data_IF_817346035994
#
_entry.id   IF_817346035994
#
_cell.length_a   1.000
_cell.length_b   1.000
_cell.length_c   1.000
_cell.angle_alpha   90.00
_cell.angle_beta   90.00
_cell.angle_gamma   90.00
#
_symmetry.space_group_name_H-M   'P 1'
#
loop_
_entity.id
_entity.type
_entity.pdbx_description
1 polymer ?
#
# COMPACT_ATOMS: atom_id res chain seq x y z
N UNK A 1 -33.78 18.58 -0.14
CA UNK A 1 -33.28 19.57 -0.34
C UNK A 1 -31.61 19.45 -0.16
N UNK A 2 -30.66 19.76 -1.77
CA UNK A 2 -29.44 19.48 -2.07
C UNK A 2 -28.59 19.05 -1.20
N UNK A 3 -27.81 18.17 -1.55
CA UNK A 3 -26.66 17.63 -1.57
C UNK A 3 -25.69 18.63 -1.96
N UNK A 4 -25.41 19.60 -0.95
CA UNK A 4 -23.92 20.47 -1.74
C UNK A 4 -23.00 19.69 -2.26
N UNK A 5 -22.37 19.96 -3.03
CA UNK A 5 -21.26 19.83 -4.18
C UNK A 5 -20.66 20.38 -3.29
N UNK A 6 -19.53 19.42 -2.60
CA UNK A 6 -18.46 20.22 -1.58
C UNK A 6 -17.26 20.45 -3.44
N UNK A 7 -17.44 21.56 -3.36
CA UNK A 7 -16.63 22.32 -4.38
C UNK A 7 -14.79 21.99 -4.17
N UNK A 8 -14.71 20.97 -5.09
CA UNK A 8 -12.71 20.76 -5.05
C UNK A 8 -12.45 21.77 -4.66
N UNK A 9 -12.31 22.65 -4.32
CA UNK A 9 -11.18 24.14 -4.11
C UNK A 9 -9.64 23.67 -4.63
N UNK A 10 -10.10 24.09 -6.21
CA UNK A 10 -8.43 23.78 -6.97
C UNK A 10 -7.28 25.12 -6.26
N UNK A 11 -6.57 24.59 -5.12
CA UNK A 11 -5.77 25.33 -4.60
C UNK A 11 -4.80 25.42 -5.44
N UNK A 12 -4.34 26.96 -5.97
CA UNK A 12 -3.16 27.04 -6.62
C UNK A 12 -1.96 26.27 -5.85
N UNK A 13 -1.34 25.96 -6.55
CA UNK A 13 0.11 24.97 -6.16
C UNK A 13 1.05 26.44 -5.49
N UNK A 14 1.43 26.18 -4.36
CA UNK A 14 2.23 27.24 -3.40
C UNK A 14 3.81 27.01 -4.35
N UNK A 15 4.22 27.93 -3.96
CA UNK A 15 5.53 28.23 -4.14
C UNK A 15 5.98 27.44 -2.57
N UNK A 16 7.68 26.94 -2.68
CA UNK A 16 8.04 26.10 -1.19
C UNK A 16 8.46 27.27 -0.36
N UNK A 17 8.35 28.43 -0.21
CA UNK A 17 9.06 29.29 0.79
C UNK A 17 7.13 29.48 1.13
N UNK A 18 6.74 29.50 0.35
CA UNK A 18 4.63 29.59 0.95
C UNK A 18 4.50 28.50 1.57
N UNK A 19 4.51 27.20 1.01
CA UNK A 19 4.05 25.91 1.82
C UNK A 19 4.81 26.37 3.21
N UNK A 20 6.52 26.63 3.84
CA UNK A 20 6.70 26.30 4.56
C UNK A 20 6.31 27.50 5.56
N UNK A 21 6.16 28.55 5.35
CA UNK A 21 5.47 29.65 5.83
C UNK A 21 3.91 29.37 6.65
N UNK A 22 2.95 28.79 5.69
CA UNK A 22 2.13 27.90 5.73
C UNK A 22 2.15 27.04 7.04
N UNK A 23 2.80 26.22 7.35
CA UNK A 23 3.15 25.06 7.99
C UNK A 23 3.54 25.52 9.50
N UNK A 24 4.83 26.60 9.66
CA UNK A 24 5.38 27.17 10.59
C UNK A 24 4.15 28.05 11.52
N UNK A 25 3.50 28.23 10.46
CA UNK A 25 2.32 29.43 11.26
C UNK A 25 1.41 28.46 12.08
N UNK A 26 1.72 27.42 11.69
CA UNK A 26 0.63 26.40 12.53
C UNK A 26 -0.57 25.84 11.80
N UNK A 27 -0.79 26.02 10.28
CA UNK A 27 -2.13 26.07 9.71
C UNK A 27 -3.44 26.73 10.56
N UNK A 28 -3.05 28.34 10.63
CA UNK A 28 -3.90 28.77 11.58
C UNK A 28 -5.18 28.26 12.06
N UNK A 29 -5.41 28.40 13.21
CA UNK A 29 -6.34 27.68 14.13
C UNK A 29 -7.73 27.74 13.69
N UNK A 30 -7.73 28.85 12.32
CA UNK A 30 -8.68 28.57 12.30
C UNK A 30 -9.07 28.28 10.70
N UNK A 31 -8.13 27.37 10.17
CA UNK A 31 -8.34 26.25 9.68
C UNK A 31 -8.18 24.89 9.95
N UNK A 32 -8.15 24.72 10.90
CA UNK A 32 -8.16 23.97 11.68
C UNK A 32 -9.52 22.96 12.02
N UNK A 33 -10.82 24.14 12.12
CA UNK A 33 -12.12 23.87 12.03
C UNK A 33 -12.68 22.66 11.20
N UNK A 34 -11.56 21.93 10.16
CA UNK A 34 -12.12 20.66 9.98
C UNK A 34 -10.79 20.21 9.36
N UNK A 35 -9.94 19.43 9.55
CA UNK A 35 -8.90 18.16 8.74
C UNK A 35 -9.80 18.23 7.58
N UNK A 36 -10.86 18.00 7.58
CA UNK A 36 -11.64 17.76 5.97
C UNK A 36 -11.28 19.01 5.09
N UNK A 37 -11.32 20.08 5.57
CA UNK A 37 -10.86 21.16 4.97
C UNK A 37 -9.77 21.44 4.00
N UNK A 38 -8.84 21.01 3.99
CA UNK A 38 -7.07 20.69 3.25
C UNK A 38 -6.74 19.24 3.79
N UNK A 39 -7.17 18.68 3.32
CA UNK A 39 -6.22 17.04 3.51
C UNK A 39 -5.10 17.39 2.84
N UNK A 40 -4.99 17.89 1.29
CA UNK A 40 -3.62 18.05 0.73
C UNK A 40 -3.08 19.75 -0.03
N UNK A 41 -2.07 19.47 0.27
CA UNK A 41 -1.23 20.51 -0.14
C UNK A 41 -0.70 20.53 -1.90
N UNK A 42 -0.95 21.28 -2.80
CA UNK A 42 0.12 21.34 -3.92
C UNK A 42 1.35 22.49 -4.02
N UNK A 43 2.19 22.07 -4.30
CA UNK A 43 3.67 22.65 -4.44
C UNK A 43 4.13 22.71 -5.28
N UNK A 44 4.36 23.80 -6.57
CA UNK A 44 5.28 23.70 -7.34
C UNK A 44 6.45 23.71 -7.15
N UNK A 45 7.05 22.87 -7.97
CA UNK A 45 8.46 22.44 -7.68
C UNK A 45 9.27 23.48 -9.22
N UNK A 46 8.55 24.07 -9.89
CA UNK A 46 9.19 24.87 -10.84
C UNK A 46 10.53 25.77 -10.70
N UNK A 47 9.80 27.04 -9.36
CA UNK A 47 10.97 26.95 -9.01
C UNK A 47 11.25 26.21 -7.24
N UNK A 48 12.54 25.81 -7.56
CA UNK A 48 13.65 25.09 -6.64
C UNK A 48 13.72 25.77 -5.38
N UNK A 49 13.46 24.82 -3.97
CA UNK A 49 13.47 25.43 -3.02
C UNK A 49 15.01 25.82 -2.70
N UNK A 50 15.13 26.97 -2.19
CA UNK A 50 16.47 27.61 -1.76
C UNK A 50 17.13 26.41 -0.79
N UNK A 51 18.53 26.86 -0.47
CA UNK A 51 19.23 25.80 0.44
C UNK A 51 18.68 26.40 1.71
N UNK A 52 18.18 27.37 1.95
CA UNK A 52 17.73 27.83 3.45
C UNK A 52 15.94 26.97 3.82
N UNK A 53 15.53 27.29 2.78
CA UNK A 53 14.26 26.20 2.90
C UNK A 53 14.50 24.90 3.14
N UNK A 54 15.26 23.95 2.53
CA UNK A 54 15.80 22.88 2.59
C UNK A 54 15.96 22.47 3.68
N UNK A 55 16.41 23.14 4.73
CA UNK A 55 16.79 22.62 6.04
C UNK A 55 15.32 23.12 6.94
N UNK A 56 14.87 23.82 6.57
CA UNK A 56 13.30 24.02 7.37
C UNK A 56 12.36 22.97 6.46
N UNK A 57 12.45 22.88 5.22
CA UNK A 57 11.34 21.69 5.31
C UNK A 57 11.70 20.22 5.68
N UNK A 58 13.19 19.71 5.83
CA UNK A 58 13.62 18.71 6.63
C UNK A 58 12.90 18.57 8.27
N UNK A 59 12.70 19.67 9.11
CA UNK A 59 12.00 19.43 10.21
C UNK A 59 10.24 19.64 10.20
N UNK A 60 10.03 20.18 9.46
CA UNK A 60 8.54 21.33 9.40
C UNK A 60 7.54 19.74 8.22
N UNK A 61 8.22 18.92 7.50
CA UNK A 61 7.39 18.62 6.68
C UNK A 61 7.00 16.99 7.20
N UNK A 62 7.64 16.61 7.94
CA UNK A 62 8.13 15.48 8.33
C UNK A 62 6.58 15.19 9.37
N UNK A 63 5.86 16.24 9.84
CA UNK A 63 5.16 15.88 11.16
C UNK A 63 4.04 16.66 10.46
N UNK A 64 4.30 17.07 9.12
CA UNK A 64 2.00 17.73 8.77
C UNK A 64 1.34 17.07 8.36
N UNK A 65 0.47 17.81 8.85
CA UNK A 65 -0.77 17.16 9.09
C UNK A 65 -1.63 17.27 7.96
N UNK A 66 -1.07 17.25 6.90
CA UNK A 66 -1.38 17.02 5.43
C UNK A 66 -0.56 16.38 4.43
N UNK A 67 -1.12 16.04 3.19
CA UNK A 67 -0.75 15.11 2.12
C UNK A 67 0.00 16.53 1.40
N UNK A 68 1.12 16.06 1.17
CA UNK A 68 2.03 17.11 0.42
C UNK A 68 2.64 16.59 -0.89
N UNK A 69 1.93 17.46 -2.18
CA UNK A 69 2.16 17.19 -3.12
C UNK A 69 2.93 18.04 -4.12
N UNK A 70 4.32 17.42 -4.59
CA UNK A 70 4.85 18.59 -5.30
C UNK A 70 4.94 18.14 -7.21
N UNK A 71 4.33 19.16 -7.75
CA UNK A 71 4.27 18.96 -9.36
C UNK A 71 5.04 19.62 -9.32
N UNK A 72 5.82 18.78 -11.36
CA UNK A 72 7.07 19.84 -11.83
C UNK A 72 6.50 19.14 -13.42
N UNK A 73 6.74 20.32 -14.53
CA UNK A 73 7.05 19.99 -15.94
C UNK A 73 8.10 18.66 -16.02
N UNK A 74 9.57 19.01 -15.61
CA UNK A 74 10.48 18.11 -15.27
C UNK A 74 10.78 17.27 -14.65
N UNK A 75 11.15 16.06 -14.39
CA UNK A 75 11.52 15.14 -12.91
C UNK A 75 12.73 15.69 -12.94
N UNK A 76 13.60 16.19 -11.56
CA UNK A 76 15.19 16.30 -11.30
C UNK A 76 15.10 14.99 -10.40
N UNK A 77 16.49 14.39 -10.98
CA UNK A 77 17.01 13.52 -9.89
C UNK A 77 18.01 14.27 -8.54
N UNK A 78 17.69 13.87 -7.54
CA UNK A 78 18.39 14.05 -6.62
C UNK A 78 18.53 15.36 -6.17
N UNK A 79 17.06 15.96 -6.39
CA UNK A 79 16.79 16.98 -6.23
C UNK A 79 16.39 16.65 -3.79
N UNK A 80 16.97 17.76 -2.95
CA UNK A 80 17.12 17.27 -1.38
C UNK A 80 15.75 18.07 -1.29
N UNK A 81 15.02 18.55 -2.06
CA UNK A 81 13.55 19.27 -1.76
C UNK A 81 12.47 17.74 -1.68
N UNK A 82 12.93 16.71 -2.44
CA UNK A 82 11.98 15.98 -2.62
C UNK A 82 11.35 15.04 -0.96
N UNK A 83 12.75 14.81 -0.73
CA UNK A 83 12.58 14.29 0.99
C UNK A 83 11.26 14.58 1.31
N UNK A 84 10.95 16.16 1.95
CA UNK A 84 10.20 16.55 2.27
C UNK A 84 8.58 16.26 2.25
N UNK A 85 8.03 15.92 0.62
CA UNK A 85 6.97 15.43 0.12
C UNK A 85 6.43 14.23 0.10
N UNK A 86 5.19 13.82 -0.15
CA UNK A 86 5.00 12.47 -0.18
C UNK A 86 4.50 12.27 -1.36
N UNK A 87 4.20 12.84 -2.46
CA UNK A 87 3.98 12.62 -4.09
C UNK A 87 4.45 13.57 -4.71
N UNK A 88 5.23 13.34 -5.78
CA UNK A 88 5.87 13.67 -6.85
C UNK A 88 5.51 13.71 -8.12
N UNK A 89 4.87 14.38 -8.36
CA UNK A 89 3.87 14.06 -10.21
C UNK A 89 4.87 15.11 -11.26
N UNK A 90 4.94 14.24 -12.61
CA UNK A 90 5.47 15.50 -13.50
C UNK A 90 4.83 15.13 -14.79
N UNK A 91 5.08 15.63 -15.67
CA UNK A 91 4.58 15.69 -17.22
C UNK A 91 5.74 15.13 -17.89
N UNK A 92 6.39 14.87 -17.75
CA UNK A 92 7.06 13.58 -18.18
C UNK A 92 6.84 12.42 -18.66
N UNK A 93 6.98 11.98 -19.69
CA UNK A 93 6.57 10.26 -20.04
C UNK A 93 7.60 9.42 -19.06
N UNK A 94 8.51 9.76 -19.26
CA UNK A 94 9.68 8.60 -17.88
C UNK A 94 10.24 9.38 -16.89
N UNK A 95 10.45 8.93 -15.70
CA UNK A 95 10.60 9.94 -14.85
C UNK A 95 11.54 8.85 -13.99
N UNK A 96 12.53 9.43 -13.26
CA UNK A 96 13.49 8.63 -12.10
C UNK A 96 12.69 8.40 -11.29
N UNK A 97 12.88 7.40 -10.19
CA UNK A 97 12.68 7.48 -8.89
C UNK A 97 12.83 9.06 -8.17
N UNK A 98 12.26 9.40 -7.30
CA UNK A 98 11.12 8.82 -6.55
C UNK A 98 9.59 9.27 -7.45
N UNK A 99 9.97 9.78 -8.69
CA UNK A 99 8.53 10.28 -9.51
C UNK A 99 7.94 9.65 -9.92
N UNK A 100 6.87 10.41 -10.32
CA UNK A 100 5.41 9.83 -10.86
C UNK A 100 5.78 10.24 -12.57
N UNK A 101 5.66 9.80 -13.47
CA UNK A 101 5.48 9.82 -14.74
C UNK A 101 3.77 10.10 -15.60
N UNK A 102 3.68 11.18 -15.43
CA UNK A 102 1.98 11.15 -15.85
C UNK A 102 1.82 11.98 -17.12
N UNK A 103 3.39 11.93 -17.89
CA UNK A 103 2.70 12.36 -19.37
C UNK A 103 1.78 14.03 -19.57
N UNK A 104 1.04 13.93 -20.52
CA UNK A 104 -0.13 14.16 -20.78
C UNK A 104 -1.05 14.15 -19.89
N UNK A 105 -1.54 13.51 -18.74
CA UNK A 105 -2.27 13.06 -17.61
C UNK A 105 -1.78 13.50 -16.67
N UNK A 106 -1.02 14.18 -16.70
CA UNK A 106 -0.80 14.60 -15.66
C UNK A 106 -2.25 16.04 -14.58
N UNK A 107 -2.95 16.60 -15.42
CA UNK A 107 -3.83 17.29 -14.63
C UNK A 107 -4.98 16.04 -14.19
N UNK A 108 -5.31 14.88 -15.05
CA UNK A 108 -6.17 14.35 -14.89
C UNK A 108 -5.85 13.39 -13.58
N UNK A 109 -4.44 12.85 -13.93
CA UNK A 109 -4.01 11.95 -12.41
C UNK A 109 -4.06 12.57 -11.45
N UNK A 110 -3.45 14.10 -11.62
CA UNK A 110 -3.59 14.97 -10.08
C UNK A 110 -5.18 15.07 -9.34
N UNK A 111 -6.01 15.10 -10.68
CA UNK A 111 -7.50 15.77 -10.19
C UNK A 111 -7.99 14.19 -9.14
N UNK A 112 -7.74 13.35 -9.91
CA UNK A 112 -8.25 11.71 -9.46
C UNK A 112 -7.52 11.70 -7.94
N UNK A 113 -6.69 11.72 -7.83
CA UNK A 113 -5.79 11.85 -6.72
C UNK A 113 -6.44 12.84 -5.76
N UNK A 114 -6.64 13.93 -5.92
CA UNK A 114 -7.00 14.74 -5.23
C UNK A 114 -8.79 14.71 -4.68
N UNK A 115 -9.21 13.81 -5.59
CA UNK A 115 -10.71 13.44 -5.50
C UNK A 115 -10.79 12.19 -4.27
N UNK A 116 -9.51 11.56 -4.84
CA UNK A 116 -9.16 10.35 -3.86
C UNK A 116 -9.27 10.54 -2.07
N UNK A 117 -8.40 11.52 -2.09
CA UNK A 117 -7.76 11.72 -0.85
C UNK A 117 -8.62 12.80 -0.31
N UNK A 118 -9.76 13.55 -1.25
CA UNK A 118 -10.83 14.49 -0.71
C UNK A 118 -11.98 13.47 0.25
N UNK A 119 -12.16 12.40 -0.55
CA UNK A 119 -13.06 11.27 -0.15
C UNK A 119 -12.62 10.92 1.14
N UNK A 120 -11.57 10.51 1.76
CA UNK A 120 -11.18 10.02 2.67
C UNK A 120 -9.92 10.57 3.33
N UNK A 121 -9.95 11.84 3.66
CA UNK A 121 -9.20 12.33 4.32
C UNK A 121 -8.51 12.02 5.51
N UNK A 122 -8.94 11.10 6.21
CA UNK A 122 -8.28 10.87 7.70
C UNK A 122 -7.35 9.89 7.35
N UNK A 123 -7.78 8.49 6.47
CA UNK A 123 -6.74 7.47 5.76
C UNK A 123 -5.81 8.22 5.02
N UNK A 124 -5.97 9.18 4.18
CA UNK A 124 -4.77 9.69 3.19
C UNK A 124 -3.99 10.68 3.95
N UNK A 125 -4.18 11.04 5.06
CA UNK A 125 -3.12 12.13 6.19
C UNK A 125 -2.24 10.93 6.90
N UNK A 126 -2.98 9.87 7.43
CA UNK A 126 -2.33 9.11 8.13
C UNK A 126 -1.42 8.13 7.51
N UNK A 127 -2.33 7.31 6.64
CA UNK A 127 -0.86 6.99 5.17
C UNK A 127 0.08 7.25 5.17
N UNK A 128 0.11 8.88 4.89
CA UNK A 128 1.46 9.73 4.68
C UNK A 128 2.12 9.85 6.16
N UNK A 129 1.07 9.91 7.08
CA UNK A 129 2.32 10.21 8.19
C UNK A 129 2.87 8.73 8.78
N UNK A 130 2.34 8.07 8.31
CA UNK A 130 2.46 6.40 8.94
C UNK A 130 3.84 5.91 7.94
N UNK A 131 4.21 6.69 6.54
CA UNK A 131 5.28 6.27 5.58
C UNK A 131 6.39 6.52 6.02
N UNK A 132 6.15 8.33 6.41
CA UNK A 132 7.23 9.13 6.89
C UNK A 132 8.20 8.64 8.31
N UNK A 133 7.23 7.66 8.78
CA UNK A 133 7.52 7.82 10.13
C UNK A 133 8.43 6.39 10.34
N UNK A 134 7.93 5.48 9.40
CA UNK A 134 7.91 4.44 9.12
C UNK A 134 9.63 3.58 8.35
N UNK A 135 9.85 4.86 7.30
CA UNK A 135 11.14 4.72 6.12
C UNK A 135 12.19 4.60 6.93
N UNK A 136 12.50 4.96 7.59
CA UNK A 136 13.86 3.97 8.62
C UNK A 136 13.59 3.10 8.97
N UNK A 137 12.46 2.44 9.96
CA UNK A 137 12.27 1.64 11.21
C UNK A 137 12.33 0.01 10.21
N UNK A 138 12.54 -0.63 11.09
CA UNK A 138 12.70 -1.90 10.79
C UNK A 138 11.26 -3.19 10.53
N UNK A 139 10.82 -4.13 9.25
CA UNK A 139 9.93 -4.41 8.98
C UNK A 139 9.10 -4.93 10.35
N UNK A 140 9.77 -5.23 11.22
CA UNK A 140 8.12 -5.44 12.30
C UNK A 140 7.79 -4.40 12.75
N UNK A 141 9.04 -3.05 13.22
CA UNK A 141 8.05 -1.95 13.87
C UNK A 141 7.49 -1.46 12.66
N UNK A 142 7.46 -1.24 11.95
CA UNK A 142 6.39 -0.60 10.56
C UNK A 142 5.08 -0.78 10.65
N UNK A 143 5.24 -2.32 10.74
CA UNK A 143 3.66 -3.26 10.56
C UNK A 143 3.15 -3.33 12.31
N UNK A 144 3.97 -2.75 13.11
CA UNK A 144 3.47 -2.42 14.22
C UNK A 144 2.63 -0.97 14.53
N UNK A 145 3.52 -0.02 14.27
CA UNK A 145 3.17 0.84 13.54
C UNK A 145 1.88 1.12 12.42
N UNK A 146 1.76 0.47 11.18
CA UNK A 146 0.31 0.51 10.78
C UNK A 146 -1.01 -0.34 11.24
N UNK A 147 -0.10 -1.52 12.41
CA UNK A 147 -1.54 -1.94 12.89
C UNK A 147 -2.43 -0.71 14.05
N UNK A 148 -1.37 -0.29 14.75
CA UNK A 148 -1.91 1.19 15.45
C UNK A 148 -2.51 2.25 14.24
N UNK A 149 -2.39 2.61 13.18
CA UNK A 149 -2.72 3.44 12.27
C UNK A 149 -4.32 2.64 11.52
N UNK A 150 -4.11 1.10 11.71
CA UNK A 150 -5.28 0.90 10.90
C UNK A 150 -6.32 0.42 11.86
N UNK A 151 -5.74 0.58 13.34
CA UNK A 151 -7.10 0.40 14.35
C UNK A 151 -7.41 1.40 14.56
N UNK A 152 -6.81 2.70 14.67
CA UNK A 152 -7.51 4.45 14.64
C UNK A 152 -8.51 4.84 13.59
N UNK A 153 -7.95 3.99 12.35
CA UNK A 153 -8.86 4.32 11.09
C UNK A 153 -10.40 2.90 11.57
N UNK A 154 -10.21 1.98 11.86
CA UNK A 154 -11.45 1.49 12.16
C UNK A 154 -12.30 1.76 13.04
N UNK A 155 -12.35 2.79 13.87
CA UNK A 155 -12.55 3.43 15.09
C UNK A 155 -13.42 4.85 14.32
N UNK A 156 -12.95 5.08 12.82
CA UNK A 156 -13.36 6.63 12.49
C UNK A 156 -14.87 6.13 11.56
N UNK A 157 -15.42 7.17 11.53
CA UNK A 157 -17.13 7.01 10.99
C UNK A 157 -16.88 6.74 9.20
N UNK A 158 -15.51 6.88 8.77
CA UNK A 158 -15.93 6.73 7.28
C UNK A 158 -15.83 5.28 6.60
N UNK A 159 -14.67 4.64 7.78
CA UNK A 159 -14.68 3.04 8.03
C UNK A 159 -15.99 2.45 8.12
N UNK A 160 -16.89 2.89 9.04
CA UNK A 160 -17.89 2.42 9.77
C UNK A 160 -19.11 2.71 8.52
N UNK A 161 -19.17 4.13 7.56
CA UNK A 161 -19.88 4.27 6.35
C UNK A 161 -19.79 3.38 5.14
N UNK A 162 -18.64 3.36 4.94
CA UNK A 162 -17.93 1.72 3.91
C UNK A 162 -19.04 0.75 4.54
N UNK A 163 -17.97 0.32 5.62
CA UNK A 163 -19.12 -1.28 6.07
C UNK A 163 -20.62 -1.09 6.13
N UNK A 164 -21.18 0.09 6.50
CA UNK A 164 -23.15 0.06 6.37
C UNK A 164 -23.28 -0.11 5.27
N UNK A 165 -22.85 0.62 3.96
CA UNK A 165 -22.74 0.68 2.54
C UNK A 165 -22.88 -0.57 2.32
N UNK A 166 -22.23 -1.82 2.64
CA UNK A 166 -21.99 -2.92 2.19
C UNK A 166 -23.26 -3.90 1.98
N UNK A 167 -23.51 -4.37 0.97
CA UNK A 167 -24.38 -5.60 1.18
C UNK A 167 -24.25 -6.57 2.14
N UNK A 168 -25.34 -6.85 2.77
CA UNK A 168 -25.52 -8.13 3.98
C UNK A 168 -25.35 -9.11 2.91
N UNK A 169 -24.39 -10.21 3.13
CA UNK A 169 -23.92 -11.58 2.74
C UNK A 169 -24.16 -12.06 3.35
N UNK A 170 -24.98 -13.46 3.65
CA UNK A 170 -24.42 -14.27 4.52
C UNK A 170 -23.31 -14.81 4.45
N UNK A 171 -22.45 -15.04 5.54
CA UNK A 171 -21.38 -15.60 5.89
C UNK A 171 -20.94 -16.98 4.87
N UNK A 172 -19.73 -17.27 4.25
CA UNK A 172 -19.40 -18.09 3.46
C UNK A 172 -18.93 -19.37 4.84
N UNK A 173 -19.45 -20.54 4.66
CA UNK A 173 -18.82 -21.47 5.52
C UNK A 173 -17.95 -21.97 5.43
N UNK A 174 -17.18 -21.95 6.57
CA UNK A 174 -15.44 -22.16 6.45
C UNK A 174 -14.95 -23.24 5.96
N UNK A 175 -13.57 -23.41 5.23
CA UNK A 175 -13.50 -24.21 4.58
C UNK A 175 -12.91 -25.56 5.41
N UNK A 176 -13.60 -26.56 5.07
CA UNK A 176 -13.29 -27.82 5.62
C UNK A 176 -11.36 -28.51 5.42
N UNK A 177 -11.25 -27.90 4.43
CA UNK A 177 -9.97 -27.94 3.37
C UNK A 177 -8.75 -27.23 4.12
N UNK A 178 -7.58 -27.40 4.06
CA UNK A 178 -6.22 -26.42 4.31
C UNK A 178 -6.62 -25.43 3.05
N UNK A 179 -6.65 -23.67 3.98
CA UNK A 179 -6.29 -22.67 2.79
C UNK A 179 -5.14 -22.12 1.95
N UNK A 180 -4.16 -22.93 2.55
CA UNK A 180 -2.76 -22.94 2.66
C UNK A 180 -1.93 -23.97 2.24
N UNK A 181 -1.70 -24.84 0.61
CA UNK A 181 -1.16 -26.71 0.65
C UNK A 181 0.65 -25.90 0.67
N UNK A 182 0.93 -26.84 1.33
CA UNK A 182 2.53 -26.66 1.76
C UNK A 182 3.39 -28.31 1.29
N UNK A 183 4.08 -28.14 0.28
CA UNK A 183 4.61 -29.05 -0.04
C UNK A 183 6.15 -28.98 -0.14
N UNK A 184 7.09 -30.22 -0.01
CA UNK A 184 8.14 -30.20 0.20
C UNK A 184 9.03 -31.20 -0.90
N UNK A 185 9.76 -30.56 -1.28
CA UNK A 185 10.74 -30.89 -2.45
C UNK A 185 11.54 -31.12 -2.39
N UNK A 186 12.81 -32.01 -1.79
CA UNK A 186 14.11 -32.02 -1.19
C UNK A 186 14.26 -30.49 -0.44
N UNK A 187 15.24 -29.34 -0.64
CA UNK A 187 15.52 -28.15 -0.41
C UNK A 187 14.31 -27.20 -0.79
N UNK A 188 13.58 -27.40 -1.50
CA UNK A 188 12.40 -26.57 -2.13
C UNK A 188 11.04 -26.92 -1.22
N UNK A 189 10.63 -25.37 -1.01
CA UNK A 189 9.16 -25.53 0.00
C UNK A 189 8.02 -25.12 -1.08
N UNK A 190 7.02 -25.79 -1.49
CA UNK A 190 6.50 -24.60 -1.93
C UNK A 190 4.94 -24.41 -1.30
N UNK A 191 4.62 -23.46 -1.54
CA UNK A 191 3.28 -22.99 -0.17
C UNK A 191 2.28 -22.48 -2.10
N UNK A 192 0.97 -22.83 -1.41
CA UNK A 192 0.10 -22.67 -2.56
C UNK A 192 -1.35 -22.13 -1.56
N UNK A 193 -1.28 -21.05 -2.11
CA UNK A 193 -2.89 -19.93 -1.28
C UNK A 193 -4.31 -21.04 -2.51
N UNK A 194 -5.04 -21.02 -1.57
CA UNK A 194 -5.55 -22.47 -2.28
C UNK A 194 -7.06 -22.01 -1.24
N UNK A 195 -7.76 -21.00 -2.18
CA UNK A 195 -8.95 -20.74 -2.18
C UNK A 195 -9.77 -20.37 -3.55
N UNK A 196 -9.47 -20.58 -4.44
CA UNK A 196 -9.82 -20.37 -5.93
C UNK A 196 -11.03 -19.38 -5.90
N UNK A 197 -12.32 -20.26 -5.54
CA UNK A 197 -13.52 -19.75 -5.41
C UNK A 197 -13.60 -18.16 -5.28
N UNK A 198 -12.89 -18.08 -4.18
CA UNK A 198 -12.78 -16.63 -3.96
C UNK A 198 -11.97 -15.96 -3.96
N UNK A 199 -11.49 -16.21 -5.30
CA UNK A 199 -9.31 -15.85 -5.61
C UNK A 199 -8.63 -15.32 -4.51
N UNK A 200 -8.79 -16.49 -3.74
CA UNK A 200 -7.39 -16.47 -2.31
C UNK A 200 -8.02 -15.08 -1.55
N UNK A 201 -8.92 -14.56 -1.16
CA UNK A 201 -9.16 -13.77 -0.19
C UNK A 201 -8.43 -14.29 1.08
N UNK A 202 -7.48 -13.13 1.95
CA UNK A 202 -6.45 -13.30 2.41
C UNK A 202 -7.33 -13.43 3.95
N UNK A 203 -7.90 -14.06 4.65
CA UNK A 203 -8.96 -14.00 5.79
C UNK A 203 -7.82 -14.90 6.80
N UNK A 204 -8.52 -14.90 8.66
CA UNK A 204 -7.67 -15.26 9.79
C UNK A 204 -6.81 -16.27 9.27
N UNK A 205 -7.43 -17.19 9.00
CA UNK A 205 -7.10 -18.65 8.44
C UNK A 205 -6.16 -18.66 8.03
N UNK A 206 -6.30 -18.42 6.33
CA UNK A 206 -4.99 -18.37 5.26
C UNK A 206 -3.94 -17.70 5.95
N UNK A 207 -3.76 -15.93 6.92
CA UNK A 207 -2.82 -15.62 7.52
C UNK A 207 -1.85 -16.52 8.60
N UNK A 208 -3.21 -17.00 9.63
CA UNK A 208 -2.59 -18.56 10.32
C UNK A 208 -1.92 -19.68 9.53
N UNK A 209 -2.45 -20.23 8.61
CA UNK A 209 -1.33 -21.13 8.02
C UNK A 209 -0.20 -20.42 7.25
N UNK A 210 -0.38 -19.49 6.34
CA UNK A 210 1.21 -18.83 6.12
C UNK A 210 2.26 -18.53 7.23
N UNK A 211 1.59 -17.84 8.89
CA UNK A 211 2.25 -17.98 10.05
C UNK A 211 3.20 -19.22 10.31
N UNK A 212 2.29 -20.28 10.04
CA UNK A 212 3.33 -21.42 10.30
C UNK A 212 3.86 -22.32 9.25
N UNK A 213 3.53 -21.50 7.87
CA UNK A 213 4.31 -22.10 7.06
C UNK A 213 5.54 -21.85 6.75
N UNK A 214 5.59 -20.42 6.91
CA UNK A 214 7.08 -19.22 7.61
C UNK A 214 8.03 -19.97 8.16
N UNK A 215 6.78 -19.97 9.67
CA UNK A 215 8.00 -20.50 10.48
C UNK A 215 8.82 -21.84 10.37
N UNK A 216 7.96 -22.79 9.62
CA UNK A 216 8.65 -23.89 9.38
C UNK A 216 9.95 -24.01 8.70
N UNK A 217 10.03 -22.84 7.58
CA UNK A 217 11.18 -22.13 6.69
C UNK A 217 12.21 -21.78 7.84
N UNK A 218 11.32 -20.87 8.85
CA UNK A 218 12.60 -20.20 9.98
C UNK A 218 13.39 -21.26 10.97
N UNK A 219 12.68 -22.30 10.67
CA UNK A 219 12.85 -23.11 11.73
C UNK A 219 14.25 -24.15 10.89
N UNK A 220 13.92 -24.66 10.05
CA UNK A 220 14.73 -25.38 9.23
C UNK A 220 15.25 -25.29 7.96
N UNK A 221 16.30 -25.30 8.20
CA UNK A 221 17.68 -24.38 7.91
C UNK A 221 17.83 -25.70 6.41
N UNK A 222 17.43 -26.59 6.60
CA UNK A 222 17.85 -27.26 4.90
C UNK A 222 16.65 -27.32 3.96
N UNK A 223 15.60 -26.14 4.23
CA UNK A 223 14.71 -25.35 3.08
C UNK A 223 15.58 -24.50 2.75
N UNK A 224 15.98 -24.19 1.74
CA UNK A 224 16.82 -23.21 0.87
C UNK A 224 15.99 -22.53 0.45
N UNK A 225 14.95 -22.69 -0.44
CA UNK A 225 14.03 -22.19 -1.58
C UNK A 225 12.50 -22.38 -0.98
N UNK A 226 12.09 -20.78 -1.17
CA UNK A 226 10.83 -21.33 -0.84
C UNK A 226 9.62 -20.81 -2.17
N UNK A 227 8.87 -21.33 -3.00
CA UNK A 227 7.90 -20.85 -4.17
C UNK A 227 6.67 -20.96 -3.10
N UNK A 228 6.03 -18.85 -3.25
CA UNK A 228 4.93 -18.56 -3.21
C UNK A 228 4.21 -18.53 -4.24
N UNK A 229 2.75 -18.97 -4.41
CA UNK A 229 2.29 -18.92 -5.40
C UNK A 229 0.51 -18.94 -5.18
N UNK A 230 -0.28 -18.42 -6.20
CA UNK A 230 -1.77 -19.17 -5.68
C UNK A 230 -2.76 -19.54 -6.43
N UNK A 231 -2.93 -20.71 -6.72
CA UNK A 231 -4.24 -21.69 -7.13
C UNK A 231 -4.98 -20.66 -7.76
N UNK A 232 -5.62 -21.02 -9.13
CA UNK A 232 -7.24 -19.99 -10.11
C UNK A 232 -6.85 -19.09 -10.83
N UNK A 233 -7.52 -18.20 -10.64
CA UNK A 233 -7.73 -17.29 -11.82
C UNK A 233 -6.50 -15.93 -11.62
N UNK A 234 -6.32 -16.06 -9.72
CA UNK A 234 -5.90 -14.86 -9.56
C UNK A 234 -4.88 -15.46 -8.31
N UNK A 235 -3.72 -14.11 -7.78
CA UNK A 235 -2.92 -14.92 -6.78
C UNK A 235 -3.84 -14.41 -5.51
N UNK A 236 -4.13 -13.17 -5.09
CA UNK A 236 -5.07 -12.86 -3.71
C UNK A 236 -5.64 -11.52 -4.46
N UNK A 237 -6.66 -11.62 -4.36
CA UNK A 237 -7.68 -10.69 -4.34
C UNK A 237 -7.86 -9.29 -2.71
N UNK A 238 -7.09 -9.49 -1.78
CA UNK A 238 -7.38 -8.61 -0.92
C UNK A 238 -7.86 -8.99 -0.17
N UNK A 239 -8.26 -8.82 1.21
CA UNK A 239 -8.80 -8.88 2.66
C UNK A 239 -10.23 -9.43 2.09
N UNK A 240 -10.27 -10.86 3.01
CA UNK A 240 -11.50 -11.27 3.04
C UNK A 240 -12.78 -10.60 3.65
N UNK A 241 -13.64 -10.18 2.49
CA UNK A 241 -14.26 -8.85 3.20
C UNK A 241 -15.46 -9.58 3.90
N UNK A 242 -15.78 -10.59 3.97
CA UNK A 242 -16.84 -11.48 4.70
C UNK A 242 -15.89 -11.32 6.72
N UNK A 243 -15.25 -10.82 6.50
CA UNK A 243 -14.21 -10.87 8.02
C UNK A 243 -14.29 -9.63 7.95
N UNK A 244 -14.57 -8.26 7.36
CA UNK A 244 -14.66 -6.88 7.91
C UNK A 244 -15.42 -6.84 8.48
N UNK A 245 -15.27 -5.95 10.00
CA UNK A 245 -16.08 -5.42 10.73
C UNK A 245 -16.94 -7.00 11.90
N UNK A 246 -16.22 -7.51 11.91
CA UNK A 246 -15.75 -9.11 12.39
C UNK A 246 -15.12 -9.14 14.04
N UNK A 247 -14.18 -8.03 13.80
CA UNK A 247 -13.36 -7.93 14.80
C UNK A 247 -14.57 -7.14 16.16
N UNK A 248 -14.33 -8.02 17.38
CA UNK A 248 -14.79 -7.39 18.33
C UNK A 248 -14.32 -5.57 18.90
N UNK A 249 -13.39 -5.20 18.85
CA UNK A 249 -12.41 -3.56 18.89
C UNK A 249 -11.62 -4.05 18.47
N UNK A 250 -11.23 -2.63 17.85
CA UNK A 250 -9.97 -1.90 17.03
C UNK A 250 -8.90 -2.86 18.12
N UNK A 251 -8.71 -2.45 19.02
CA UNK A 251 -7.68 -2.89 20.30
C UNK A 251 -6.69 -4.31 20.36
N UNK A 252 -8.46 -5.09 20.04
CA UNK A 252 -8.33 -6.97 19.82
C UNK A 252 -7.79 -6.78 18.21
N UNK A 253 -8.28 -6.65 17.50
CA UNK A 253 -7.49 -6.36 16.03
C UNK A 253 -6.40 -6.36 16.05
N UNK A 254 -5.80 -4.94 16.77
CA UNK A 254 -4.29 -4.74 16.84
C UNK A 254 -3.36 -5.67 17.56
N UNK A 255 -4.26 -6.26 18.55
CA UNK A 255 -3.14 -7.64 19.10
C UNK A 255 -3.31 -8.85 18.40
N UNK A 256 -4.16 -8.96 17.80
CA UNK A 256 -4.36 -9.92 17.03
C UNK A 256 -3.32 -10.11 15.50
N UNK A 257 -3.29 -8.86 14.91
CA UNK A 257 -2.43 -8.22 13.61
C UNK A 257 -1.31 -8.48 14.26
N UNK A 258 -0.48 -7.88 15.60
CA UNK A 258 0.64 -8.12 15.98
C UNK A 258 0.99 -9.52 16.23
N UNK A 259 0.13 -10.06 16.87
CA UNK A 259 0.94 -11.50 17.32
C UNK A 259 1.33 -12.67 16.35
N UNK A 260 0.38 -12.41 15.09
CA UNK A 260 0.07 -13.46 13.89
C UNK A 260 0.31 -12.33 12.99
N UNK A 261 1.59 -11.90 11.85
CA UNK A 261 1.58 -11.59 11.01
C UNK A 261 2.20 -12.11 9.86
N UNK A 262 1.65 -12.28 9.09
CA UNK A 262 2.04 -13.20 7.48
C UNK A 262 3.81 -12.68 7.08
N UNK A 263 3.26 -11.00 6.94
CA UNK A 263 4.39 -10.44 6.18
C UNK A 263 5.55 -10.35 7.33
N UNK A 264 5.12 -10.35 7.90
CA UNK A 264 6.62 -9.97 9.67
C UNK A 264 7.03 -11.23 9.59
N UNK A 265 6.54 -12.82 9.60
CA UNK A 265 6.97 -14.37 9.30
C UNK A 265 8.18 -14.37 7.42
N UNK A 266 6.89 -13.84 6.93
CA UNK A 266 8.08 -14.11 5.44
C UNK A 266 9.26 -12.78 5.66
N UNK A 267 8.94 -11.33 6.41
CA UNK A 267 10.01 -10.85 6.01
C UNK A 267 12.00 -11.42 6.61
N UNK A 268 11.52 -12.23 7.49
CA UNK A 268 12.66 -13.04 8.28
C UNK A 268 13.01 -14.22 7.56
N UNK A 269 12.44 -14.60 6.31
CA UNK A 269 12.58 -15.48 5.36
C UNK A 269 13.15 -14.99 3.78
N UNK A 270 13.32 -13.77 3.75
CA UNK A 270 12.96 -13.21 2.47
C UNK A 270 13.43 -13.46 1.31
N UNK A 271 14.81 -13.58 1.70
CA UNK A 271 15.84 -13.97 1.31
C UNK A 271 16.13 -15.62 -0.03
N UNK A 272 14.89 -16.39 1.29
CA UNK A 272 14.96 -17.89 0.37
C UNK A 272 13.52 -17.97 -0.24
N UNK A 273 13.09 -16.11 -0.56
CA UNK A 273 11.50 -16.38 -0.81
C UNK A 273 11.27 -15.51 -2.50
N UNK A 274 10.79 -16.86 -3.51
CA UNK A 274 10.42 -16.22 -4.85
C UNK A 274 8.48 -16.22 -4.38
N UNK A 275 8.28 -15.51 -5.13
CA UNK A 275 6.77 -15.11 -5.20
C UNK A 275 6.02 -15.24 -6.67
N UNK A 276 5.25 -15.83 -7.28
CA UNK A 276 4.70 -15.71 -8.15
C UNK A 276 3.44 -15.20 -7.99
N UNK A 277 2.74 -13.99 -9.65
CA UNK A 277 1.99 -13.67 -8.94
C UNK A 277 1.25 -13.62 -10.56
N UNK A 278 -0.39 -13.48 -10.36
CA UNK A 278 -0.85 -13.69 -11.79
C UNK A 278 -2.58 -13.47 -11.50
N UNK A 279 -2.66 -12.49 -12.21
CA UNK A 279 -4.05 -11.96 -12.81
C UNK A 279 -4.50 -11.26 -11.63
N UNK A 280 -5.18 -10.69 -10.72
CA UNK A 280 -5.70 -9.73 -9.88
C UNK A 280 -5.06 -9.93 -8.75
N UNK A 281 -4.05 -9.05 -8.09
CA UNK A 281 -3.30 -9.05 -6.93
C UNK A 281 -3.56 -7.46 -6.24
N UNK A 282 -4.73 -7.59 -5.33
CA UNK A 282 -5.53 -6.39 -4.47
C UNK A 282 -4.93 -6.56 -3.20
N UNK A 283 -4.45 -5.46 -2.39
CA UNK A 283 -4.13 -5.27 -1.01
C UNK A 283 -3.02 -6.21 -0.53
N UNK A 284 -3.73 -7.45 0.08
CA UNK A 284 -2.87 -8.19 0.73
C UNK A 284 -2.03 -8.90 -0.38
N UNK A 285 -2.79 -9.14 -1.43
CA UNK A 285 -1.79 -9.83 -2.71
C UNK A 285 -1.03 -8.81 -3.42
N UNK A 286 -1.03 -7.39 -3.43
CA UNK A 286 0.57 -6.70 -3.30
C UNK A 286 1.27 -6.62 -2.09
N UNK A 287 0.74 -6.72 -1.00
CA UNK A 287 1.41 -6.27 0.37
C UNK A 287 2.48 -7.56 1.13
N UNK A 288 2.18 -9.20 0.99
CA UNK A 288 2.47 -9.80 0.48
C UNK A 288 3.63 -10.13 0.40
N UNK A 289 3.35 -10.39 -0.92
CA UNK A 289 4.83 -10.13 -2.22
C UNK A 289 5.93 -9.57 -2.39
N UNK A 290 5.70 -8.23 -1.41
CA UNK A 290 6.70 -7.16 -1.55
C UNK A 290 7.66 -7.56 -0.41
N UNK A 291 7.23 -8.33 0.47
CA UNK A 291 8.22 -8.55 1.15
C UNK A 291 9.25 -9.44 0.59
N UNK A 292 8.69 -10.37 0.00
CA UNK A 292 9.93 -11.45 -0.67
C UNK A 292 11.27 -10.65 -1.48
N UNK A 293 11.80 -11.58 -1.55
CA UNK A 293 13.35 -11.37 -2.35
C UNK A 293 13.26 -11.01 -3.63
N UNK A 294 12.29 -12.08 -4.16
CA UNK A 294 11.55 -12.04 -6.03
C UNK A 294 10.59 -11.97 -6.12
N UNK A 295 9.98 -11.32 -6.70
CA UNK A 295 8.68 -11.25 -7.22
C UNK A 295 8.36 -11.29 -8.86
N UNK A 296 7.80 -12.29 -9.25
CA UNK A 296 7.59 -12.59 -10.60
C UNK A 296 6.09 -12.30 -10.92
N UNK A 297 6.02 -12.01 -11.70
CA UNK A 297 4.41 -12.23 -12.59
C UNK A 297 4.02 -12.43 -13.63
N UNK A 298 2.90 -13.02 -13.74
CA UNK A 298 2.29 -13.20 -15.33
C UNK A 298 1.64 -11.67 -15.94
N UNK A 299 2.79 -12.06 -17.54
CA UNK A 299 2.37 -10.50 -18.14
C UNK A 299 0.93 -9.41 -18.20
N UNK A 300 -0.19 -10.61 -17.89
CA UNK A 300 -1.39 -10.15 -17.44
C UNK A 300 -2.15 -9.24 -15.88
N UNK A 301 -0.84 -9.55 -15.43
CA UNK A 301 -1.11 -9.12 -13.62
C UNK A 301 -1.75 -7.93 -13.85
N UNK A 302 -1.91 -7.42 -12.71
CA UNK A 302 -2.96 -6.11 -12.11
C UNK A 302 -2.17 -6.23 -10.67
N UNK A 303 -2.00 -4.33 -10.66
CA UNK A 303 -2.09 -4.84 -8.64
C UNK A 303 -2.89 -3.81 -8.70
N UNK A 304 -3.70 -3.34 -7.17
CA UNK A 304 -4.53 -2.53 -6.65
C UNK A 304 -4.23 -2.50 -4.91
N UNK A 305 -4.00 -1.34 -4.34
CA UNK A 305 -4.38 -1.02 -3.33
C UNK A 305 -5.50 -0.19 -2.88
N UNK A 306 -6.89 -1.10 -2.65
CA UNK A 306 -8.01 -0.41 -2.02
C UNK A 306 -8.21 0.34 -1.28
N UNK A 307 -7.55 0.14 -0.17
CA UNK A 307 -8.09 0.80 0.95
C UNK A 307 -8.89 1.95 1.46
N UNK A 308 -8.11 3.17 0.72
CA UNK A 308 -8.22 4.28 1.22
C UNK A 308 -9.86 4.54 0.53
N UNK A 309 -10.37 3.67 -0.22
CA UNK A 309 -11.67 4.03 -0.07
C UNK A 309 -12.30 3.90 0.25
N UNK A 310 -11.90 2.34 1.63
CA UNK A 310 -12.71 2.20 2.38
C UNK A 310 -12.65 2.94 3.92
N UNK A 311 -11.65 3.76 3.90
CA UNK A 311 -11.36 4.66 5.03
C UNK A 311 -10.12 4.11 5.70
N UNK A 312 -9.48 3.60 5.10
CA UNK A 312 -8.48 2.31 6.03
C UNK A 312 -6.69 2.81 5.30
N UNK A 313 -5.74 1.88 5.46
CA UNK A 313 -4.17 1.69 5.17
C UNK A 313 -4.47 0.50 4.80
N UNK A 314 -3.25 0.69 4.05
CA UNK A 314 -2.98 -1.14 3.63
C UNK A 314 -2.87 -1.75 5.03
N UNK A 315 -3.13 -3.12 5.11
CA UNK A 315 -2.92 -3.85 6.46
C UNK A 315 -2.36 -4.90 6.69
N UNK A 316 -1.98 -5.54 5.91
CA UNK A 316 -1.06 -6.99 5.75
C UNK A 316 0.48 -6.91 5.73
N UNK A 317 1.19 -5.20 6.46
CA UNK A 317 1.96 -4.95 6.03
C UNK A 317 2.39 -3.68 5.22
N UNK A 318 1.61 -3.69 3.88
CA UNK A 318 2.00 -2.90 2.92
C UNK A 318 2.83 -1.90 3.14
N UNK A 319 2.40 -0.92 3.85
CA UNK A 319 3.12 -0.02 4.67
C UNK A 319 4.55 0.29 4.84
N UNK A 320 4.88 -1.34 5.49
CA UNK A 320 6.02 -1.75 5.48
C UNK A 320 6.99 -2.41 4.10
N UNK A 321 6.48 -3.09 3.52
CA UNK A 321 6.75 -3.83 2.46
C UNK A 321 7.03 -3.30 0.66
N UNK A 322 6.04 -2.15 0.91
CA UNK A 322 5.77 -1.55 -0.76
C UNK A 322 6.64 -0.24 -0.64
N UNK A 323 7.10 0.50 0.46
CA UNK A 323 8.01 1.08 0.63
C UNK A 323 9.59 0.90 0.27
N UNK A 324 9.64 -0.05 0.21
CA UNK A 324 11.32 -0.87 0.72
C UNK A 324 11.49 -1.17 -0.89
N UNK A 325 10.30 -1.62 -1.51
CA UNK A 325 11.12 -1.58 -2.68
C UNK A 325 10.78 -0.29 -3.83
N UNK A 326 9.61 0.10 -4.07
CA UNK A 326 9.37 1.45 -4.54
C UNK A 326 9.48 3.01 -4.15
N UNK A 327 10.32 2.81 -2.93
CA UNK A 327 10.11 3.70 -2.27
C UNK A 327 8.98 4.39 -1.42
N UNK A 328 9.08 5.44 -0.42
CA UNK A 328 7.43 5.96 0.13
C UNK A 328 6.72 7.36 -1.04
N UNK A 329 7.53 7.63 -1.17
CA UNK A 329 6.47 8.37 -2.73
C UNK A 329 5.98 7.63 -3.48
N UNK A 330 6.09 6.67 -4.05
CA UNK A 330 5.82 6.26 -4.97
C UNK A 330 4.81 5.07 -4.42
N UNK A 331 4.86 4.75 -2.74
CA UNK A 331 4.19 4.22 -2.42
C UNK A 331 2.21 4.93 -1.40
N UNK A 332 3.34 5.80 -1.32
CA UNK A 332 1.83 6.90 -0.82
C UNK A 332 1.25 7.45 -2.58
N UNK A 333 1.50 7.45 -3.05
CA UNK A 333 0.94 7.76 -5.30
C UNK A 333 -0.18 6.75 -4.88
N UNK A 334 0.67 5.02 -4.99
CA UNK A 334 0.08 4.08 -5.22
C UNK A 334 -1.42 4.04 -4.28
N UNK A 335 -1.11 3.71 -2.92
CA UNK A 335 -2.07 3.83 -2.04
C UNK A 335 -3.39 4.78 -1.70
N UNK A 336 -2.87 6.02 -2.41
CA UNK A 336 -4.19 6.61 -2.43
C UNK A 336 -4.60 7.15 -4.11
N UNK A 337 -4.16 7.01 -5.37
CA UNK A 337 -4.69 7.17 -6.10
C UNK A 337 -6.04 6.15 -6.53
N UNK A 338 -6.18 4.74 -6.03
CA UNK A 338 -7.18 3.97 -6.24
C UNK A 338 -7.58 3.35 -7.35
N UNK A 339 -6.29 3.33 -8.01
CA UNK A 339 -5.87 2.92 -9.46
C UNK A 339 -5.09 1.98 -9.66
N UNK A 340 -5.57 0.50 -10.45
CA UNK A 340 -4.74 -0.39 -10.57
C UNK A 340 -3.68 0.05 -11.35
N UNK A 341 -2.44 -0.50 -11.01
CA UNK A 341 -1.05 -0.27 -11.82
C UNK A 341 -1.01 -1.87 -12.61
N UNK A 342 -0.30 -1.49 -13.88
CA UNK A 342 -0.18 -3.19 -14.83
C UNK A 342 1.76 -3.29 -14.26
N UNK A 343 1.81 -4.55 -15.16
CA UNK A 343 3.19 -5.14 -14.92
C UNK A 343 4.17 -4.27 -15.67
N UNK A 344 4.02 -3.47 -16.63
CA UNK A 344 4.69 -2.34 -16.55
C UNK A 344 5.27 -1.30 -16.19
N UNK A 345 4.56 -0.69 -15.37
CA UNK A 345 4.72 -0.17 -14.59
C UNK A 345 5.21 -0.58 -13.21
N UNK A 346 4.39 -1.62 -12.72
CA UNK A 346 4.70 -1.79 -11.53
C UNK A 346 6.57 -2.80 -11.65
N UNK A 347 6.85 -3.25 -12.77
CA UNK A 347 8.15 -3.75 -13.22
C UNK A 347 9.21 -2.52 -13.45
N UNK A 348 8.75 -1.30 -13.64
CA UNK A 348 9.70 0.07 -13.88
C UNK A 348 9.81 1.04 -11.95
N UNK A 349 8.50 0.72 -11.68
CA UNK A 349 8.81 0.97 -10.20
C UNK A 349 9.96 0.34 -9.43
N UNK A 350 9.94 -0.90 -9.60
CA UNK A 350 10.67 -2.11 -8.78
C UNK A 350 9.81 -3.07 -7.38
N UNK A 351 8.17 -2.47 -7.94
CA UNK A 351 7.50 -3.47 -7.32
C UNK A 351 7.17 -5.00 -7.47
N UNK A 352 7.75 -5.54 -8.60
CA UNK A 352 8.03 -6.94 -9.05
C UNK A 352 9.49 -7.35 -10.11
N UNK A 353 10.23 -8.00 -9.61
CA UNK A 353 11.54 -8.25 -10.61
C UNK A 353 11.60 -8.99 -11.83
N UNK A 354 10.55 -9.33 -12.43
CA UNK A 354 10.38 -10.02 -13.71
C UNK A 354 9.09 -10.24 -13.83
N UNK A 355 8.70 -10.29 -15.19
CA UNK A 355 7.83 -10.94 -16.00
C UNK A 355 7.54 -12.51 -16.75
N UNK A 356 7.19 -13.36 -16.36
CA UNK A 356 6.59 -14.53 -16.91
C UNK A 356 5.88 -15.14 -17.59
N UNK A 357 6.08 -15.67 -18.52
CA UNK A 357 4.36 -16.05 -19.05
C UNK A 357 4.69 -17.24 -18.53
N UNK A 358 5.14 -18.77 -18.12
CA UNK A 358 5.41 -20.07 -17.87
C UNK A 358 4.64 -20.10 -16.54
N UNK A 359 5.30 -18.85 -15.39
CA UNK A 359 4.97 -19.34 -14.18
C UNK A 359 3.38 -20.09 -13.72
N UNK A 360 2.38 -20.32 -14.68
CA UNK A 360 0.93 -20.63 -14.89
C UNK A 360 1.58 -22.05 -15.24
N UNK A 361 2.45 -22.50 -15.90
CA UNK A 361 2.24 -23.88 -16.74
C UNK A 361 2.98 -24.75 -15.30
N UNK A 362 4.22 -24.06 -14.94
CA UNK A 362 4.81 -24.90 -14.10
C UNK A 362 3.92 -25.61 -12.63
N UNK A 363 2.83 -25.26 -12.21
CA UNK A 363 1.71 -25.78 -11.54
C UNK A 363 0.90 -27.26 -11.99
N UNK A 364 1.19 -27.16 -13.72
CA UNK A 364 0.17 -28.23 -14.34
C UNK A 364 0.67 -30.02 -13.77
N UNK A 365 2.06 -29.81 -13.26
CA UNK A 365 2.94 -30.99 -13.82
C UNK A 365 3.10 -31.82 -12.40
N UNK A 366 2.57 -31.05 -11.48
CA UNK A 366 2.25 -32.14 -9.83
C UNK A 366 0.78 -32.77 -9.53
N UNK A 367 -0.09 -32.76 -10.35
CA UNK A 367 -0.97 -33.41 -10.01
C UNK A 367 -1.65 -34.66 -11.30
N UNK A 368 -0.25 -35.21 -12.31
CA UNK A 368 -0.47 -36.35 -13.44
C UNK A 368 -0.14 -37.27 -12.31
#
# INVERSE_FOLDING_TARGET
MGAGQAGVLMIAALAPSALLDLIADGLDDTALDSVSSWPAVLVDLTPPFSSADLLRATQLLQTAPVVLIGVSENAVADDPAVVGLDILLCSSDVAPAPWIACGSLLSESLAALLASIAASPDAAISLTQLLRVSEHSSAAEAVVAESWVYSLLQGGDRYSTWLAGRSSRTPRPRPEHSVVNVQRSEDELRITLNRPEVHNAYGARMRDELVEAFRLVDVDQTITRVLLRGEGPSFCSGGDLDEFGTAPAPVEAHSIRTRRNAGVALSAIAERVEVHVHGTCVGAGVELPAFASRVVAHPETTFLLPEISMGLVPGAGGTSSIPRRIGRHRAAYFGLCGQPIDVTTALAWGLIDAVDTQILEQGKDANG
#
